data_IF_126747239876
#
_entry.id   IF_126747239876
#
_cell.length_a   1.000
_cell.length_b   1.000
_cell.length_c   1.000
_cell.angle_alpha   90.00
_cell.angle_beta   90.00
_cell.angle_gamma   90.00
#
_symmetry.space_group_name_H-M   'P 1'
#
loop_
_entity.id
_entity.type
_entity.pdbx_description
1 polymer ?
#
# COMPACT_ATOMS: atom_id res chain seq x y z
N UNK A 1 5.80 -20.42 7.20
CA UNK A 1 5.90 -21.55 7.35
C UNK A 1 4.73 -22.16 8.14
N UNK A 2 3.90 -21.88 9.39
CA UNK A 2 2.66 -22.06 9.60
C UNK A 2 1.83 -22.25 8.83
N UNK A 3 1.60 -22.24 7.97
CA UNK A 3 0.83 -22.28 6.91
C UNK A 3 0.87 -23.35 6.03
N UNK A 4 1.94 -24.16 5.51
CA UNK A 4 1.92 -25.19 4.88
C UNK A 4 1.57 -26.46 6.03
N UNK A 5 2.39 -26.21 7.45
CA UNK A 5 2.32 -27.49 8.59
C UNK A 5 0.68 -27.68 9.13
N UNK A 6 -0.08 -26.03 8.91
CA UNK A 6 -1.47 -26.46 9.06
C UNK A 6 -2.28 -26.79 7.81
N UNK A 7 -1.81 -27.13 6.89
CA UNK A 7 -2.73 -28.34 5.83
C UNK A 7 -2.32 -29.70 5.59
N UNK A 8 -1.41 -30.10 6.33
CA UNK A 8 -1.16 -31.54 6.75
C UNK A 8 -1.86 -32.29 7.38
N UNK A 9 -2.18 -31.66 8.27
CA UNK A 9 -3.08 -32.71 9.47
C UNK A 9 -4.69 -32.47 9.70
N UNK A 10 -5.44 -31.47 9.23
CA UNK A 10 -6.83 -31.16 8.95
C UNK A 10 -7.42 -32.15 8.43
N UNK A 11 -7.35 -33.55 8.38
CA UNK A 11 -8.68 -34.71 8.56
C UNK A 11 -8.91 -35.30 7.13
N UNK A 12 -7.80 -35.07 5.92
CA UNK A 12 -7.87 -35.91 4.79
C UNK A 12 -6.91 -36.93 4.76
N UNK A 13 -6.14 -37.60 5.76
CA UNK A 13 -4.74 -38.22 5.95
C UNK A 13 -3.55 -37.96 4.41
N UNK A 14 -3.43 -36.96 3.85
CA UNK A 14 -2.92 -36.85 2.80
C UNK A 14 -1.41 -35.60 3.41
N UNK A 15 -0.22 -36.49 3.28
CA UNK A 15 1.06 -35.68 3.82
C UNK A 15 1.58 -35.08 2.69
N UNK A 16 2.02 -34.27 2.35
CA UNK A 16 3.13 -33.34 1.21
C UNK A 16 4.46 -34.45 1.10
N UNK A 17 4.51 -35.22 0.10
CA UNK A 17 5.61 -36.38 -0.46
C UNK A 17 6.98 -35.80 -0.70
N UNK A 18 6.86 -35.09 -1.96
CA UNK A 18 8.06 -33.98 -2.32
C UNK A 18 7.59 -33.17 -3.78
N UNK A 19 8.18 -31.64 -3.03
CA UNK A 19 8.16 -30.86 -4.34
C UNK A 19 9.07 -31.21 -5.27
N UNK A 20 8.30 -31.25 -6.86
CA UNK A 20 9.37 -31.89 -7.63
C UNK A 20 10.13 -30.31 -8.36
N UNK A 21 9.44 -29.42 -8.63
CA UNK A 21 10.08 -28.58 -8.99
C UNK A 21 9.12 -27.12 -8.36
N UNK A 22 9.89 -25.93 -8.18
CA UNK A 22 9.18 -24.44 -7.42
C UNK A 22 10.18 -23.15 -8.40
N UNK A 23 9.11 -22.59 -9.57
CA UNK A 23 9.54 -21.62 -10.52
C UNK A 23 9.46 -20.42 -9.66
N UNK A 24 10.28 -19.32 -9.46
CA UNK A 24 10.38 -18.47 -8.94
C UNK A 24 10.69 -17.01 -10.17
N UNK A 25 9.86 -16.63 -10.43
CA UNK A 25 9.93 -15.54 -11.80
C UNK A 25 10.52 -13.89 -10.28
N UNK A 26 11.39 -13.44 -10.49
CA UNK A 26 11.76 -12.38 -9.89
C UNK A 26 11.81 -11.22 -11.12
N UNK A 27 11.16 -10.51 -11.28
CA UNK A 27 11.12 -9.43 -12.32
C UNK A 27 11.37 -7.84 -11.32
N UNK A 28 12.71 -7.08 -11.36
CA UNK A 28 12.83 -6.12 -10.75
C UNK A 28 12.30 -4.96 -11.67
N UNK A 29 11.12 -4.09 -10.63
CA UNK A 29 9.95 -3.33 -11.31
C UNK A 29 10.88 -2.38 -10.54
N UNK A 30 10.92 -1.33 -11.09
CA UNK A 30 11.33 -0.07 -11.35
C UNK A 30 10.64 1.24 -11.23
N UNK A 31 10.20 0.64 -9.31
CA UNK A 31 9.40 1.93 -9.12
C UNK A 31 9.71 3.22 -8.69
N UNK A 32 9.41 4.08 -9.80
CA UNK A 32 9.56 5.80 -10.12
C UNK A 32 9.15 5.96 -8.16
N UNK A 33 9.88 6.99 -7.91
CA UNK A 33 9.36 8.37 -7.39
C UNK A 33 8.29 8.70 -7.11
N UNK A 34 7.08 8.42 -5.55
CA UNK A 34 6.51 7.91 -4.79
C UNK A 34 5.84 9.35 -5.62
N UNK A 35 4.27 9.86 -5.91
CA UNK A 35 3.73 10.67 -5.93
C UNK A 35 3.74 11.98 -4.83
N UNK A 36 4.08 13.36 -5.34
CA UNK A 36 4.60 13.94 -4.32
C UNK A 36 3.38 14.73 -4.08
N UNK A 37 2.11 15.16 -5.31
CA UNK A 37 0.90 15.42 -4.69
C UNK A 37 -0.46 14.84 -5.49
N UNK A 38 -1.13 15.25 -5.03
CA UNK A 38 -2.86 14.27 -5.40
C UNK A 38 -2.88 13.93 -7.22
N UNK A 39 -2.58 12.62 -7.30
CA UNK A 39 -3.24 12.35 -8.74
C UNK A 39 -4.77 11.66 -8.64
N UNK A 40 -5.34 11.98 -9.50
CA UNK A 40 -6.30 11.18 -10.02
C UNK A 40 -6.79 9.90 -9.88
N UNK A 41 -7.24 9.04 -9.32
CA UNK A 41 -7.29 7.72 -9.33
C UNK A 41 -8.55 7.21 -10.48
N UNK A 42 -7.89 6.04 -11.62
CA UNK A 42 -8.45 5.76 -12.31
C UNK A 42 -10.29 5.42 -12.16
N UNK A 43 -10.99 5.66 -13.06
CA UNK A 43 -12.48 5.72 -12.45
C UNK A 43 -12.86 4.30 -11.80
N UNK A 44 -12.21 3.10 -12.82
CA UNK A 44 -12.41 1.79 -12.11
C UNK A 44 -12.79 1.85 -11.04
N UNK A 45 -11.33 2.61 -10.03
CA UNK A 45 -11.16 2.07 -8.86
C UNK A 45 -11.58 3.09 -7.83
N UNK A 46 -11.80 4.24 -8.62
CA UNK A 46 -12.48 5.75 -7.39
C UNK A 46 -13.90 5.12 -7.42
N UNK A 47 -14.30 4.35 -8.42
CA UNK A 47 -15.93 4.23 -8.03
C UNK A 47 -16.60 3.17 -7.51
N UNK A 48 -15.37 2.25 -6.59
CA UNK A 48 -15.73 1.35 -5.74
C UNK A 48 -15.87 1.87 -4.37
N UNK A 49 -15.05 3.03 -4.36
CA UNK A 49 -14.78 3.65 -3.31
C UNK A 49 -14.18 2.93 -2.24
N UNK A 50 -12.71 2.13 -2.64
CA UNK A 50 -11.96 1.07 -1.82
C UNK A 50 -10.94 2.19 -1.48
N UNK A 51 -10.62 3.01 -1.55
CA UNK A 51 -9.64 4.21 -1.54
C UNK A 51 -10.09 5.28 -0.97
N UNK A 52 -9.73 6.13 0.40
CA UNK A 52 -9.23 7.33 0.34
C UNK A 52 -8.30 8.11 -0.28
N UNK A 53 -8.40 8.95 -0.74
CA UNK A 53 -7.46 9.82 -1.85
C UNK A 53 -7.92 11.19 -1.51
N UNK A 54 -7.16 11.66 -0.88
CA UNK A 54 -7.05 13.11 0.18
C UNK A 54 -6.21 14.10 -1.24
N UNK A 55 -7.16 15.15 -1.40
CA UNK A 55 -6.36 16.16 -2.39
C UNK A 55 -5.69 17.06 -1.55
N UNK A 56 -4.30 16.70 -1.43
CA UNK A 56 -3.11 17.97 -1.21
C UNK A 56 -2.61 18.53 -2.49
N UNK A 57 -2.17 19.78 -1.96
CA UNK A 57 -1.03 20.93 -2.89
C UNK A 57 0.17 20.90 -2.09
N UNK A 58 0.78 20.17 -1.37
CA UNK A 58 1.91 19.99 -1.20
C UNK A 58 2.56 18.72 -1.73
N UNK A 59 3.51 18.15 -1.38
CA UNK A 59 4.74 17.44 -1.65
C UNK A 59 4.14 16.03 -0.42
N UNK A 60 3.41 16.16 0.00
CA UNK A 60 3.46 15.71 1.54
C UNK A 60 2.08 14.20 1.37
N UNK A 61 1.80 13.80 0.49
CA UNK A 61 0.79 13.10 -0.07
C UNK A 61 0.59 11.45 0.53
N UNK A 62 2.10 11.02 1.23
CA UNK A 62 2.53 9.72 1.61
C UNK A 62 1.71 10.02 3.25
N UNK A 63 2.36 11.65 3.85
CA UNK A 63 1.74 11.74 5.31
C UNK A 63 0.13 12.41 5.06
N UNK A 64 -0.12 12.99 4.37
CA UNK A 64 -1.70 12.96 4.31
C UNK A 64 -2.50 11.09 4.36
N UNK A 65 -2.36 10.30 3.28
CA UNK A 65 -2.68 8.94 3.02
C UNK A 65 -2.40 8.09 4.41
N UNK A 66 -1.68 8.14 5.30
CA UNK A 66 -1.19 7.68 6.78
C UNK A 66 -2.33 8.69 7.73
N UNK A 67 -2.48 9.38 7.48
CA UNK A 67 -3.01 10.33 8.53
C UNK A 67 -4.62 9.76 8.41
N UNK A 68 -5.36 9.95 7.32
CA UNK A 68 -6.32 9.44 6.49
C UNK A 68 -6.80 8.26 6.94
N UNK A 69 -5.67 6.88 6.96
CA UNK A 69 -5.82 5.73 7.47
C UNK A 69 -6.06 5.44 8.85
N UNK A 70 -5.53 6.67 9.40
CA UNK A 70 -5.24 6.41 11.16
C UNK A 70 -6.58 6.98 11.75
N UNK A 71 -6.88 8.20 11.20
CA UNK A 71 -8.01 9.15 11.73
C UNK A 71 -9.05 9.15 10.37
N UNK A 72 -9.95 8.11 10.09
CA UNK A 72 -11.11 7.81 9.29
C UNK A 72 -12.09 9.01 9.52
N UNK A 73 -12.58 10.35 8.58
CA UNK A 73 -13.98 10.92 8.42
C UNK A 73 -14.71 10.48 7.80
N UNK A 74 -15.92 10.37 7.75
CA UNK A 74 -16.80 9.96 7.83
C UNK A 74 -17.86 10.71 6.73
N UNK A 75 -17.19 12.21 6.13
CA UNK A 75 -17.66 12.93 5.44
C UNK A 75 -16.32 13.86 4.59
N UNK A 76 -16.71 13.98 3.73
CA UNK A 76 -15.38 15.02 2.87
C UNK A 76 -14.45 14.02 3.10
N UNK A 77 -13.63 12.74 3.39
CA UNK A 77 -12.24 12.31 3.51
C UNK A 77 -11.06 12.49 2.30
N UNK A 78 -11.91 12.94 1.43
CA UNK A 78 -10.99 13.63 0.34
C UNK A 78 -10.27 14.84 0.55
N UNK A 79 -10.65 15.62 1.57
CA UNK A 79 -9.79 16.93 1.99
C UNK A 79 -8.92 16.65 3.25
N UNK A 80 -7.94 17.68 3.05
CA UNK A 80 -7.03 17.52 4.29
C UNK A 80 -7.66 18.09 5.62
N UNK A 81 -8.17 19.53 5.08
CA UNK A 81 -9.07 19.98 6.64
C UNK A 81 -9.83 18.56 7.16
N UNK A 82 -10.23 17.89 6.78
CA UNK A 82 -10.93 16.67 7.43
C UNK A 82 -9.70 15.76 8.37
N UNK A 83 -8.62 16.06 8.66
CA UNK A 83 -7.84 15.51 9.41
C UNK A 83 -6.73 16.05 10.41
N UNK A 84 -6.27 15.78 11.23
CA UNK A 84 -5.28 16.45 12.34
C UNK A 84 -3.97 17.20 10.78
N UNK A 85 -3.55 17.87 11.23
CA UNK A 85 -2.45 18.20 10.40
C UNK A 85 -1.34 16.92 10.25
N UNK A 86 -0.49 16.67 9.49
CA UNK A 86 0.42 15.50 9.69
C UNK A 86 1.59 15.29 10.48
N UNK A 87 2.07 16.60 10.36
CA UNK A 87 3.30 17.34 11.06
C UNK A 87 2.71 17.03 12.87
N UNK A 88 1.82 17.01 13.55
CA UNK A 88 1.14 17.33 14.96
C UNK A 88 1.00 15.57 15.02
N UNK A 89 0.55 14.37 14.15
CA UNK A 89 0.36 13.68 14.64
C UNK A 89 1.50 12.57 14.40
N UNK A 90 2.36 12.80 13.41
CA UNK A 90 3.19 11.74 13.07
C UNK A 90 4.76 12.27 13.12
N UNK A 91 5.70 11.74 13.85
CA UNK A 91 7.01 12.39 13.61
C UNK A 91 7.55 12.30 11.89
N UNK A 92 8.28 13.46 11.41
CA UNK A 92 8.93 12.57 9.84
C UNK A 92 10.35 13.73 10.00
N UNK A 93 10.86 13.98 11.32
CA UNK A 93 12.09 14.57 11.35
C UNK A 93 13.08 13.57 10.48
N UNK A 94 13.78 14.58 9.89
CA UNK A 94 14.48 13.80 8.62
C UNK A 94 14.11 12.68 7.40
N UNK A 95 12.86 13.42 7.44
CA UNK A 95 11.94 12.11 6.19
C UNK A 95 12.16 13.33 5.24
N UNK A 96 12.04 12.67 3.60
CA UNK A 96 12.45 13.73 2.85
C UNK A 96 11.03 13.49 2.04
N UNK A 97 10.73 14.43 1.57
CA UNK A 97 9.36 14.72 0.62
C UNK A 97 9.77 14.84 -1.00
N UNK A 98 9.26 14.42 -2.25
CA UNK A 98 8.43 13.15 -1.84
C UNK A 98 8.67 11.77 -1.15
N UNK A 99 7.92 10.76 -0.19
CA UNK A 99 8.55 9.81 0.42
C UNK A 99 9.06 9.06 -0.78
N UNK A 100 10.01 8.16 -0.60
CA UNK A 100 10.19 6.78 -1.40
C UNK A 100 10.25 5.82 -0.62
N UNK A 101 10.44 4.49 -1.52
CA UNK A 101 9.82 3.34 -0.56
C UNK A 101 11.43 2.88 0.28
N UNK A 102 12.35 3.24 0.02
CA UNK A 102 13.62 3.03 0.97
C UNK A 102 13.35 3.75 2.10
N UNK A 103 12.48 5.10 2.37
CA UNK A 103 12.52 5.91 3.04
C UNK A 103 11.31 5.22 4.36
N UNK A 104 10.46 4.85 3.91
CA UNK A 104 9.26 4.23 4.52
C UNK A 104 9.83 3.21 5.49
N UNK A 105 10.85 2.57 5.70
CA UNK A 105 11.31 1.78 6.29
C UNK A 105 11.93 2.54 7.96
N UNK A 106 12.25 3.50 7.66
CA UNK A 106 12.65 4.78 8.80
C UNK A 106 11.18 5.37 9.08
N UNK A 107 10.41 5.83 8.59
CA UNK A 107 9.31 6.40 8.91
C UNK A 107 8.78 4.88 9.85
N UNK A 108 8.58 3.52 9.70
CA UNK A 108 8.13 3.25 10.12
C UNK A 108 8.55 2.50 11.56
N UNK A 109 10.05 2.91 12.10
CA UNK A 109 10.63 2.61 13.01
C UNK A 109 10.10 3.89 13.80
N UNK A 110 10.23 5.48 13.38
CA UNK A 110 10.10 6.48 14.16
C UNK A 110 8.53 6.74 14.66
N UNK A 111 7.88 5.80 13.72
CA UNK A 111 6.40 6.06 13.93
C UNK A 111 5.55 5.17 14.92
N UNK A 112 6.05 3.77 15.13
CA UNK A 112 5.73 2.69 15.13
C UNK A 112 4.60 2.23 14.60
N UNK A 113 4.66 2.07 13.18
CA UNK A 113 3.54 2.29 12.04
C UNK A 113 3.81 1.35 11.16
N UNK A 114 3.26 -0.15 10.79
CA UNK A 114 3.56 -0.80 9.62
C UNK A 114 2.63 -0.18 8.67
N UNK A 115 3.53 -0.71 7.07
CA UNK A 115 3.02 -0.23 5.96
C UNK A 115 3.14 -0.65 4.76
N UNK A 116 2.01 -1.84 4.26
CA UNK A 116 2.43 -1.80 2.80
C UNK A 116 1.40 -0.94 1.96
N UNK A 117 2.53 -1.19 0.78
CA UNK A 117 2.36 -0.36 -0.56
C UNK A 117 2.00 -1.41 -1.74
N UNK A 118 0.57 -1.41 -2.39
CA UNK A 118 0.28 -1.87 -3.71
C UNK A 118 0.55 -0.62 -4.75
N UNK A 119 0.70 -1.52 -5.89
CA UNK A 119 0.64 -0.72 -7.31
C UNK A 119 -0.52 -0.68 -8.11
N UNK A 120 -0.86 -0.35 -9.59
CA UNK A 120 -2.19 -0.64 -10.17
C UNK A 120 -1.16 -1.30 -11.41
N UNK A 121 -1.78 -2.51 -11.60
CA UNK A 121 -1.00 -3.09 -13.02
C UNK A 121 -2.41 -3.27 -14.09
N UNK A 122 -2.42 -2.78 -14.95
CA UNK A 122 -3.53 -2.42 -16.30
C UNK A 122 -3.60 -3.89 -16.99
N UNK A 123 -4.25 -4.29 -16.69
CA UNK A 123 -4.92 -5.69 -17.68
C UNK A 123 -5.65 -5.68 -18.92
N UNK A 124 -5.49 -6.20 -19.51
CA UNK A 124 -6.39 -6.67 -20.90
C UNK A 124 -6.77 -8.07 -21.14
N UNK A 125 -8.12 -7.91 -21.41
CA UNK A 125 -8.69 -9.51 -21.88
C UNK A 125 -9.87 -9.13 -22.54
N UNK A 126 -10.09 -9.92 -23.60
CA UNK A 126 -11.28 -9.39 -24.67
C UNK A 126 -11.78 -8.08 -24.69
N UNK A 127 -10.94 -7.20 -24.69
CA UNK A 127 -11.06 -5.63 -25.59
C UNK A 127 -11.47 -4.91 -24.06
N UNK A 128 -11.23 -5.38 -22.98
CA UNK A 128 -11.93 -4.73 -21.85
C UNK A 128 -10.45 -4.69 -20.89
N UNK A 129 -10.37 -3.52 -20.59
CA UNK A 129 -9.09 -3.05 -19.49
C UNK A 129 -9.70 -3.53 -18.03
N UNK A 130 -9.13 -3.60 -17.28
CA UNK A 130 -9.01 -3.63 -15.89
C UNK A 130 -8.10 -3.66 -14.95
N UNK A 131 -7.96 -3.25 -14.03
CA UNK A 131 -6.30 -2.95 -13.20
C UNK A 131 -6.31 -4.07 -11.93
N UNK A 132 -5.56 -4.23 -11.73
CA UNK A 132 -5.70 -5.44 -10.78
C UNK A 132 -4.33 -4.50 -9.32
N UNK A 133 -4.51 -5.27 -8.61
CA UNK A 133 -3.11 -4.32 -7.53
C UNK A 133 -2.75 -5.23 -7.15
N UNK A 134 -1.06 -5.16 -7.50
CA UNK A 134 0.32 -6.09 -7.24
C UNK A 134 0.97 -5.35 -6.01
N UNK A 135 1.63 -5.66 -5.19
CA UNK A 135 2.45 -5.67 -4.04
C UNK A 135 3.62 -5.22 -4.48
N UNK A 136 3.85 -3.94 -3.90
CA UNK A 136 5.27 -3.25 -4.08
C UNK A 136 5.95 -3.40 -3.24
N UNK A 137 5.83 -3.16 -2.20
CA UNK A 137 6.51 -3.56 -0.94
C UNK A 137 5.69 -3.76 0.17
N UNK A 138 6.03 -4.89 0.44
CA UNK A 138 5.16 -5.49 1.89
C UNK A 138 6.12 -5.15 3.34
N UNK A 139 5.09 -4.81 4.38
CA UNK A 139 6.62 -4.84 5.56
C UNK A 139 6.69 -6.04 6.24
N UNK A 140 7.43 -6.68 7.11
CA UNK A 140 8.19 -7.20 7.28
C UNK A 140 7.54 -8.12 8.45
N UNK A 141 6.71 -7.10 9.85
CA UNK A 141 5.96 -7.39 10.59
C UNK A 141 4.68 -6.18 10.91
N UNK A 142 3.59 -7.27 10.90
CA UNK A 142 2.33 -6.26 10.85
C UNK A 142 2.26 -5.88 12.24
N UNK A 143 2.10 -4.48 12.54
CA UNK A 143 1.73 -3.92 13.72
C UNK A 143 -0.14 -3.58 14.04
N UNK A 144 -0.03 -3.74 15.12
CA UNK A 144 -1.02 -2.95 15.71
C UNK A 144 -1.66 -2.25 14.79
N UNK A 145 -0.70 -1.07 14.84
CA UNK A 145 -1.15 0.50 13.55
C UNK A 145 -0.64 -0.25 12.50
N UNK A 146 -1.45 -0.32 11.39
CA UNK A 146 -0.88 -0.73 10.02
C UNK A 146 -1.79 0.21 8.85
N UNK A 147 -1.07 0.31 7.56
CA UNK A 147 -1.87 0.76 6.72
C UNK A 147 -1.26 0.14 5.63
N UNK A 148 -2.36 -0.04 5.04
CA UNK A 148 -2.64 -0.23 3.45
C UNK A 148 -2.13 0.97 2.44
N UNK A 149 -1.30 1.06 1.68
CA UNK A 149 -1.31 2.34 0.56
C UNK A 149 -1.17 1.82 -0.77
N UNK A 150 -2.28 2.46 -1.29
CA UNK A 150 -2.21 2.19 -3.24
C UNK A 150 -1.31 3.22 -3.52
N UNK A 151 -0.31 3.16 -4.24
CA UNK A 151 0.87 4.30 -5.30
C UNK A 151 -0.04 4.56 -7.02
N UNK A 152 -0.20 5.42 -6.69
CA UNK A 152 -0.34 5.97 -7.98
C UNK A 152 0.57 7.00 -8.47
N UNK A 153 0.95 6.71 -10.66
CA UNK A 153 1.72 7.01 -11.13
C UNK A 153 0.96 8.12 -11.82
N UNK A 154 1.20 9.03 -12.71
CA UNK A 154 0.96 10.14 -13.57
C UNK A 154 1.62 9.21 -14.90
N UNK A 155 0.89 8.79 -15.86
CA UNK A 155 1.47 8.67 -16.98
C UNK A 155 1.79 9.54 -18.19
#
# INVERSE_FOLDING_TARGET
>A
MAKLSEFEEKGSGWALEKIISLEVNINKYEIGNGASSFIKLPDQIRNKNACINVKNNDEACFFWSIVSALYPSKANSDRTSSYPHYTTVLNVDGLETPMTIGGISKFEKQNGISVNVYGLEMNVAKEKTFYVSIPLRLCKIKLARHVNLLMVQDK
#
